data_IF_381281176176
#
_entry.id   IF_381281176176
#
_cell.length_a   1.000
_cell.length_b   1.000
_cell.length_c   1.000
_cell.angle_alpha   90.00
_cell.angle_beta   90.00
_cell.angle_gamma   90.00
#
_symmetry.space_group_name_H-M   'P 1'
#
loop_
_entity.id
_entity.type
_entity.pdbx_description
1 polymer ?
#
# COMPACT_ATOMS: atom_id res chain seq x y z
N UNK A 1 -0.93 1.94 -10.87
CA UNK A 1 -1.82 2.08 -10.03
C UNK A 1 -1.91 3.51 -10.12
N UNK A 2 -2.90 4.36 -9.80
CA UNK A 2 -3.31 5.63 -9.91
C UNK A 2 -3.53 5.97 -8.34
N UNK A 3 -3.35 7.22 -8.22
CA UNK A 3 -3.42 8.20 -6.75
C UNK A 3 -4.20 7.41 -5.98
N UNK A 4 -5.71 7.34 -6.42
CA UNK A 4 -6.82 7.26 -5.57
C UNK A 4 -6.60 5.36 -5.20
N UNK A 5 -6.43 4.51 -6.59
CA UNK A 5 -5.71 3.24 -6.22
C UNK A 5 -5.38 2.88 -5.09
N UNK A 6 -4.13 3.89 -5.22
CA UNK A 6 -2.89 3.44 -3.82
C UNK A 6 -3.71 3.65 -2.62
N UNK A 7 -4.25 5.17 -2.72
CA UNK A 7 -5.02 5.70 -1.50
C UNK A 7 -5.77 4.18 -0.65
N UNK A 8 -6.48 3.85 -2.08
CA UNK A 8 -7.53 2.86 -1.26
C UNK A 8 -7.16 1.27 -0.55
N UNK A 9 -5.92 1.21 -1.28
CA UNK A 9 -4.94 0.01 -1.26
C UNK A 9 -4.25 0.22 0.14
N UNK A 10 -3.56 0.91 0.79
CA UNK A 10 -3.68 1.86 1.84
C UNK A 10 -4.45 1.51 3.35
N UNK A 11 -5.17 1.96 3.03
CA UNK A 11 -6.35 1.94 3.64
C UNK A 11 -6.82 0.93 4.16
N UNK A 12 -7.24 -0.26 2.98
CA UNK A 12 -7.29 -1.30 2.93
C UNK A 12 -6.77 -2.53 3.47
N UNK A 13 -5.57 -2.45 3.25
CA UNK A 13 -4.28 -3.33 4.07
C UNK A 13 -3.80 -2.85 5.33
N UNK A 14 -3.90 -1.18 5.56
CA UNK A 14 -3.39 -1.07 7.01
C UNK A 14 -4.52 -0.14 7.82
N UNK A 15 -5.37 0.58 6.93
CA UNK A 15 -6.12 0.91 8.00
C UNK A 15 -6.17 2.48 7.42
N UNK A 16 -7.02 3.15 7.97
CA UNK A 16 -6.82 4.68 7.78
C UNK A 16 -5.65 5.29 8.89
N UNK A 17 -5.66 5.09 9.80
CA UNK A 17 -4.88 5.94 10.59
C UNK A 17 -3.36 5.47 10.65
N UNK A 18 -3.09 3.81 10.81
CA UNK A 18 -1.94 3.65 10.73
C UNK A 18 -1.35 3.42 9.37
N UNK A 19 -1.97 3.53 8.07
CA UNK A 19 -1.94 3.88 6.44
C UNK A 19 -1.09 5.53 6.84
N UNK A 20 -2.00 6.30 7.69
CA UNK A 20 -1.28 7.76 7.24
C UNK A 20 -0.03 7.94 7.78
N UNK A 21 0.36 7.13 8.79
CA UNK A 21 1.38 6.83 9.24
C UNK A 21 2.56 6.58 8.79
N UNK A 22 2.31 5.43 8.03
CA UNK A 22 3.45 5.08 7.13
C UNK A 22 3.70 5.84 6.39
N UNK A 23 2.82 6.66 5.65
CA UNK A 23 2.96 7.60 4.13
C UNK A 23 4.26 8.89 4.79
N UNK A 24 3.99 9.15 5.97
CA UNK A 24 5.05 10.13 6.80
C UNK A 24 5.96 9.55 7.50
N UNK A 25 5.98 8.89 7.98
CA UNK A 25 6.70 8.33 8.87
C UNK A 25 8.27 7.09 8.74
N UNK A 26 7.55 5.97 7.55
CA UNK A 26 8.31 5.14 6.94
C UNK A 26 9.13 5.32 6.19
N UNK A 27 10.28 5.39 6.59
CA UNK A 27 11.58 5.85 5.35
C UNK A 27 11.44 4.22 4.26
N UNK A 28 11.47 4.74 3.27
CA UNK A 28 11.71 3.68 1.95
C UNK A 28 12.83 3.74 1.95
N UNK A 29 14.19 2.96 1.64
CA UNK A 29 15.48 3.07 1.52
C UNK A 29 15.73 2.91 -0.26
N UNK A 30 14.96 1.75 -0.74
CA UNK A 30 15.32 2.25 -2.11
C UNK A 30 15.01 2.95 -3.02
N UNK A 31 14.04 4.12 -2.15
CA UNK A 31 13.28 5.52 -2.41
C UNK A 31 14.21 6.73 -1.97
N UNK A 32 15.40 6.40 -1.30
CA UNK A 32 15.39 7.43 -0.02
C UNK A 32 14.76 8.14 0.54
N UNK A 33 13.70 8.02 0.60
CA UNK A 33 12.17 8.83 0.82
C UNK A 33 11.37 7.99 1.52
N UNK A 34 10.46 9.12 2.20
CA UNK A 34 9.30 8.36 2.64
C UNK A 34 8.05 8.85 1.49
N UNK A 35 6.96 7.15 1.88
CA UNK A 35 6.12 7.24 0.44
C UNK A 35 5.38 8.66 0.47
N UNK A 36 5.05 9.83 1.27
CA UNK A 36 4.61 11.13 0.74
C UNK A 36 5.85 11.93 0.12
N UNK A 37 7.29 11.53 0.73
CA UNK A 37 7.87 12.50 -0.16
C UNK A 37 8.30 11.92 -1.74
N UNK A 38 8.42 10.69 -1.97
CA UNK A 38 8.25 10.24 -3.19
C UNK A 38 7.32 10.38 -4.16
N UNK A 39 5.90 10.73 -3.43
CA UNK A 39 4.46 10.53 -4.16
C UNK A 39 4.87 12.39 -4.54
N UNK A 40 5.19 12.97 -3.35
CA UNK A 40 5.20 14.25 -4.03
C UNK A 40 6.50 14.81 -5.31
N UNK A 41 7.80 14.11 -4.79
CA UNK A 41 8.99 13.88 -6.16
C UNK A 41 8.12 13.39 -7.65
N UNK A 42 7.29 12.60 -7.72
CA UNK A 42 6.20 12.22 -8.82
C UNK A 42 7.05 10.58 -9.25
N UNK A 43 7.46 10.06 -8.17
CA UNK A 43 7.40 8.45 -7.53
C UNK A 43 6.35 7.67 -8.15
N UNK A 44 6.60 6.82 -9.50
CA UNK A 44 5.12 6.04 -9.64
C UNK A 44 4.50 5.39 -8.27
N UNK A 45 3.03 5.66 -7.93
CA UNK A 45 2.56 4.92 -7.03
C UNK A 45 2.82 3.08 -6.99
N UNK A 46 2.72 2.60 -8.05
CA UNK A 46 3.15 1.15 -7.93
C UNK A 46 4.28 0.98 -7.03
N UNK A 47 5.75 1.78 -7.74
CA UNK A 47 7.16 1.46 -7.03
C UNK A 47 7.23 1.98 -5.60
N UNK A 48 6.14 3.03 -4.80
CA UNK A 48 6.37 3.08 -3.60
C UNK A 48 5.79 1.80 -2.85
N UNK A 49 4.53 1.48 -3.33
CA UNK A 49 3.60 0.25 -3.16
C UNK A 49 4.60 -0.81 -2.63
N UNK A 50 4.94 -1.68 -3.86
CA UNK A 50 5.92 -2.53 -4.08
C UNK A 50 7.18 -2.37 -2.90
N UNK A 51 7.63 -0.90 -2.80
CA UNK A 51 8.69 -0.69 -1.56
C UNK A 51 7.92 -0.76 -0.26
N UNK A 52 6.56 -0.32 -0.10
CA UNK A 52 6.13 -0.48 1.03
C UNK A 52 5.81 -2.07 1.66
N UNK A 53 5.24 -2.31 0.69
CA UNK A 53 4.79 -3.99 0.94
C UNK A 53 6.32 -4.39 1.37
N UNK A 54 7.61 -4.40 0.50
CA UNK A 54 8.52 -5.25 1.33
C UNK A 54 9.22 -4.81 2.76
N UNK A 55 9.01 -3.09 3.00
CA UNK A 55 9.33 -2.79 4.58
C UNK A 55 8.48 -3.07 5.78
N UNK A 56 7.43 -3.34 5.49
CA UNK A 56 5.91 -4.08 6.01
C UNK A 56 5.97 -5.47 5.87
N UNK A 57 6.95 -6.56 5.20
CA UNK A 57 6.84 -7.85 5.21
C UNK A 57 6.05 -8.18 5.17
N UNK A 58 4.76 -7.63 4.12
CA UNK A 58 3.41 -8.08 3.93
C UNK A 58 3.15 -8.74 2.75
N UNK A 59 2.13 -9.90 2.63
CA UNK A 59 1.61 -10.58 1.66
C UNK A 59 2.07 -10.20 0.29
N UNK A 60 2.97 -11.31 -0.19
CA UNK A 60 2.32 -11.29 -1.82
C UNK A 60 1.34 -10.82 -3.21
N UNK A 61 0.27 -11.19 -2.45
CA UNK A 61 -0.85 -10.84 -2.77
C UNK A 61 -1.33 -9.82 -2.68
N UNK A 62 -0.84 -9.26 -2.25
CA UNK A 62 -1.66 -7.47 -1.47
C UNK A 62 -0.84 -6.53 -3.02
N UNK A 63 0.28 -7.31 -3.73
CA UNK A 63 1.02 -6.30 -4.78
C UNK A 63 -0.04 -5.77 -5.62
N UNK A 64 -1.43 -6.63 -5.84
CA UNK A 64 -1.97 -6.16 -7.10
C UNK A 64 -3.33 -6.09 -6.70
N UNK A 65 -3.64 -5.55 -5.80
CA UNK A 65 -5.06 -5.52 -4.96
C UNK A 65 -6.09 -4.22 -5.27
N UNK A 66 -5.06 -3.34 -6.13
CA UNK A 66 -5.90 -2.05 -7.24
C UNK A 66 -6.23 -3.20 -8.25
N UNK A 67 -6.37 -4.26 -8.88
CA UNK A 67 -6.61 -4.77 -9.81
C UNK A 67 -7.81 -5.94 -9.51
N UNK A 68 -7.66 -6.54 -7.91
CA UNK A 68 -8.52 -7.56 -7.55
C UNK A 68 -9.77 -7.12 -7.81
N UNK A 69 -10.92 -8.56 -8.21
CA UNK A 69 -12.51 -8.06 -7.93
C UNK A 69 -12.65 -8.59 -6.68
N UNK A 70 -14.14 -8.09 -6.62
CA UNK A 70 -14.54 -8.24 -5.18
C UNK A 70 -14.54 -9.92 -4.83
N UNK A 71 -14.40 -11.10 -5.60
CA UNK A 71 -14.63 -12.33 -4.92
C UNK A 71 -12.88 -12.43 -4.24
N UNK A 72 -11.85 -11.85 -4.75
CA UNK A 72 -10.42 -11.91 -4.51
C UNK A 72 -10.94 -11.03 -3.66
N UNK A 73 -11.25 -9.73 -3.49
CA UNK A 73 -11.12 -9.17 -1.77
C UNK A 73 -11.84 -9.96 -0.65
N UNK A 74 -12.46 -10.07 -1.22
CA UNK A 74 -13.46 -11.08 -0.10
C UNK A 74 -12.54 -12.53 0.65
N UNK A 75 -12.02 -12.74 -0.01
CA UNK A 75 -10.73 -13.71 0.14
C UNK A 75 -9.69 -13.29 0.82
N UNK A 76 -9.61 -12.43 0.97
CA UNK A 76 -8.03 -11.59 1.39
C UNK A 76 -8.54 -11.04 2.59
N UNK A 77 -9.62 -10.36 2.48
CA UNK A 77 -10.17 -10.03 3.80
C UNK A 77 -10.88 -11.57 5.13
N UNK A 78 -10.92 -12.79 4.35
CA UNK A 78 -11.26 -14.02 5.09
C UNK A 78 -9.58 -14.22 5.74
N UNK A 79 -8.82 -13.79 4.58
CA UNK A 79 -7.64 -14.22 5.57
C UNK A 79 -6.64 -13.05 6.31
N UNK A 80 -7.74 -12.13 6.57
CA UNK A 80 -6.90 -11.27 7.68
C UNK A 80 -5.78 -10.56 7.15
N UNK A 81 -5.82 -10.12 5.57
CA UNK A 81 -4.79 -9.64 5.15
C UNK A 81 -5.22 -8.38 4.73
N UNK A 82 -6.94 -7.71 5.14
CA UNK A 82 -7.23 -6.52 4.35
C UNK A 82 -7.96 -6.44 6.27
N UNK A 83 -7.93 -5.05 6.48
CA UNK A 83 -8.76 -4.37 7.37
C UNK A 83 -9.74 -3.79 7.10
N UNK A 84 -10.63 -4.23 7.74
CA UNK A 84 -12.54 -3.66 7.28
C UNK A 84 -12.47 -2.50 8.16
#
# INVERSE_FOLDING_TARGET
>A
MKRSEFDFALKAVFGSAFGASLLSDLYLPDLQATPAQALASGVAPQQIWDSLLAQTDSDPQLRFIHRADRRTLNELARQGLLRS
#
